data_IF_150923056905
#
_entry.id   IF_150923056905
#
_cell.length_a   1.000
_cell.length_b   1.000
_cell.length_c   1.000
_cell.angle_alpha   90.00
_cell.angle_beta   90.00
_cell.angle_gamma   90.00
#
_symmetry.space_group_name_H-M   'P 1'
#
loop_
_entity.id
_entity.type
_entity.pdbx_description
1 polymer ?
#
# COMPACT_ATOMS: atom_id res chain seq x y z
N UNK A 1 -7.43 13.86 13.48
CA UNK A 1 -7.55 12.66 12.76
C UNK A 1 -6.56 11.78 12.21
N UNK A 2 -6.14 12.73 10.93
CA UNK A 2 -4.99 12.58 10.68
C UNK A 2 -3.46 12.51 11.98
N UNK A 3 -3.68 12.98 12.87
CA UNK A 3 -2.60 12.59 14.01
C UNK A 3 -2.62 11.96 14.68
N UNK A 4 -3.49 10.81 15.01
CA UNK A 4 -3.77 9.34 15.31
C UNK A 4 -3.27 8.31 13.96
N UNK A 5 -3.76 8.53 12.90
CA UNK A 5 -3.37 7.76 11.64
C UNK A 5 -2.33 7.60 11.44
N UNK A 6 -1.22 9.04 11.16
CA UNK A 6 0.14 9.06 10.71
C UNK A 6 0.97 8.30 12.24
N UNK A 7 0.89 8.06 13.39
CA UNK A 7 1.60 7.40 14.61
C UNK A 7 1.40 5.99 13.89
N UNK A 8 -0.01 5.60 14.06
CA UNK A 8 -0.17 4.11 13.43
C UNK A 8 0.16 3.12 12.09
N UNK A 9 0.35 4.35 11.64
CA UNK A 9 0.79 3.79 10.14
C UNK A 9 2.52 3.41 10.07
N UNK A 10 3.02 4.18 11.03
CA UNK A 10 4.76 4.31 10.95
C UNK A 10 4.82 3.00 12.14
N UNK A 11 3.76 2.35 13.31
CA UNK A 11 3.98 1.21 13.96
C UNK A 11 3.55 -0.16 13.21
N UNK A 12 2.77 0.13 12.39
CA UNK A 12 2.23 -0.56 11.26
C UNK A 12 3.75 -0.84 10.42
N UNK A 13 4.71 -0.40 9.81
CA UNK A 13 5.66 -0.10 8.99
C UNK A 13 6.80 -1.20 9.73
N UNK A 14 6.82 -0.76 10.97
CA UNK A 14 7.77 -1.32 11.55
C UNK A 14 7.36 -2.52 11.70
N UNK A 15 6.22 -3.04 12.29
CA UNK A 15 5.52 -4.25 12.42
C UNK A 15 5.96 -5.25 11.10
N UNK A 16 5.75 -4.44 10.10
CA UNK A 16 6.10 -5.83 8.70
C UNK A 16 7.60 -6.01 8.69
N UNK A 17 8.56 -5.13 9.16
CA UNK A 17 10.00 -5.77 9.42
C UNK A 17 10.49 -6.30 10.31
N UNK A 18 9.32 -7.00 11.36
CA UNK A 18 9.72 -7.54 12.40
C UNK A 18 9.08 -9.38 12.08
N UNK A 19 8.40 -9.15 11.58
CA UNK A 19 7.49 -10.39 11.21
C UNK A 19 8.01 -11.20 10.05
N UNK A 20 7.95 -12.46 10.43
CA UNK A 20 8.66 -13.96 9.31
C UNK A 20 7.51 -14.45 8.59
N UNK A 21 6.09 -14.67 9.48
CA UNK A 21 5.61 -15.73 8.61
C UNK A 21 4.60 -15.10 7.24
N UNK A 22 4.23 -15.78 6.38
CA UNK A 22 3.67 -15.06 5.34
C UNK A 22 2.66 -14.93 5.44
N UNK A 23 1.82 -15.69 5.91
CA UNK A 23 0.66 -15.06 6.41
C UNK A 23 0.31 -13.58 7.46
N UNK A 24 1.15 -13.42 8.24
CA UNK A 24 0.96 -12.72 9.39
C UNK A 24 1.54 -11.22 8.27
N UNK A 25 2.61 -11.13 7.41
CA UNK A 25 3.04 -10.39 6.52
C UNK A 25 2.40 -9.73 5.87
N UNK A 26 1.13 -10.91 5.20
CA UNK A 26 0.03 -10.04 4.61
C UNK A 26 -1.14 -9.91 5.14
N UNK A 27 -1.33 -10.10 6.70
CA UNK A 27 -2.17 -9.44 7.60
C UNK A 27 -1.75 -7.79 7.81
N UNK A 28 -0.30 -7.81 7.81
CA UNK A 28 -0.06 -6.14 7.89
C UNK A 28 -0.08 -5.64 7.12
N UNK A 29 0.40 -5.91 5.59
CA UNK A 29 0.32 -5.19 4.76
C UNK A 29 -1.03 -4.93 4.20
N UNK A 30 -2.04 -5.56 4.71
CA UNK A 30 -3.42 -5.48 4.38
C UNK A 30 -3.80 -3.98 5.13
N UNK A 31 -3.46 -4.13 6.57
CA UNK A 31 -3.75 -3.09 7.59
C UNK A 31 -3.03 -1.92 7.19
N UNK A 32 -2.11 -2.00 6.35
CA UNK A 32 -0.98 -0.91 6.68
C UNK A 32 -1.76 -0.34 4.83
N UNK A 33 -2.71 -1.03 4.29
CA UNK A 33 -2.79 -0.02 2.99
C UNK A 33 -4.27 0.63 3.28
N UNK A 34 -5.06 -0.60 3.84
CA UNK A 34 -6.36 0.71 4.71
C UNK A 34 -5.85 1.85 5.66
N UNK A 35 -4.39 1.60 5.98
CA UNK A 35 -4.32 3.48 6.90
C UNK A 35 -3.92 4.38 5.77
N UNK A 36 -2.93 4.00 4.61
CA UNK A 36 -2.74 4.60 3.57
C UNK A 36 -3.48 5.21 3.03
N UNK A 37 -4.88 4.71 2.47
CA UNK A 37 -6.13 4.88 1.94
C UNK A 37 -6.48 5.69 2.57
N UNK A 38 -6.95 5.57 4.11
CA UNK A 38 -7.54 6.47 5.18
C UNK A 38 -6.46 7.65 5.07
N UNK A 39 -5.42 7.56 5.33
CA UNK A 39 -4.44 9.25 5.30
C UNK A 39 -4.47 10.00 3.79
N UNK A 40 -5.01 9.41 2.42
CA UNK A 40 -4.77 9.78 1.32
C UNK A 40 -6.02 10.58 1.19
N UNK A 41 -7.72 9.97 1.84
CA UNK A 41 -8.75 10.78 2.03
C UNK A 41 -8.51 11.79 2.50
N UNK A 42 -7.95 12.05 3.79
CA UNK A 42 -7.68 13.15 4.31
C UNK A 42 -6.86 14.54 3.71
N UNK A 43 -5.95 14.10 3.06
CA UNK A 43 -5.05 15.00 2.62
C UNK A 43 -5.80 15.53 1.24
N UNK A 44 -6.95 15.17 0.33
CA UNK A 44 -7.11 15.00 -0.63
C UNK A 44 -8.40 15.47 -0.65
N UNK A 45 -8.92 16.39 -1.38
CA UNK A 45 -10.85 17.24 -1.24
C UNK A 45 -11.52 15.95 -2.10
N UNK A 46 -11.06 15.12 -3.13
CA UNK A 46 -11.48 14.17 -3.48
C UNK A 46 -11.28 12.86 -3.55
N UNK A 47 -12.00 11.87 -2.62
CA UNK A 47 -11.54 10.77 -2.48
C UNK A 47 -11.67 9.40 -3.35
N UNK A 48 -11.51 9.99 -4.48
CA UNK A 48 -11.61 9.19 -5.86
C UNK A 48 -10.09 8.81 -5.93
N UNK A 49 -9.25 9.31 -5.19
CA UNK A 49 -7.65 8.69 -5.77
C UNK A 49 -7.33 7.70 -4.20
N UNK A 50 -7.82 8.14 -3.49
CA UNK A 50 -8.00 7.00 -1.98
C UNK A 50 -8.42 5.53 -2.60
N UNK A 51 -9.99 5.89 -2.99
CA UNK A 51 -10.52 4.83 -3.56
C UNK A 51 -9.72 3.58 -4.12
N UNK A 52 -9.35 4.18 -5.81
CA UNK A 52 -8.05 3.59 -6.62
C UNK A 52 -7.08 2.91 -5.56
N UNK A 53 -6.43 3.82 -5.31
CA UNK A 53 -5.21 3.19 -4.31
C UNK A 53 -5.56 2.24 -3.25
N UNK A 54 -6.73 2.08 -2.90
CA UNK A 54 -7.18 1.39 -1.84
C UNK A 54 -7.40 0.15 -2.98
N UNK A 55 -8.18 0.04 -3.85
CA UNK A 55 -8.76 -1.22 -4.91
C UNK A 55 -7.48 -1.98 -5.37
N UNK A 56 -6.24 -1.09 -6.02
CA UNK A 56 -5.07 -1.49 -6.43
C UNK A 56 -3.98 -2.43 -5.23
N UNK A 57 -3.97 -2.08 -4.21
CA UNK A 57 -3.31 -2.44 -2.95
C UNK A 57 -4.04 -4.25 -2.75
N UNK A 58 -5.39 -4.00 -2.35
CA UNK A 58 -6.20 -5.14 -2.11
C UNK A 58 -6.22 -5.85 -3.34
N UNK A 59 -6.46 -5.64 -4.51
CA UNK A 59 -6.02 -6.62 -5.57
C UNK A 59 -5.39 -7.68 -5.22
N UNK A 60 -4.08 -6.76 -5.39
CA UNK A 60 -2.69 -7.17 -5.32
C UNK A 60 -2.44 -8.37 -3.94
N UNK A 61 -2.02 -7.84 -3.19
CA UNK A 61 -2.33 -8.86 -1.82
C UNK A 61 -3.31 -9.81 -1.90
N UNK A 62 -4.67 -9.91 -2.49
CA UNK A 62 -4.92 -11.09 -2.56
C UNK A 62 -4.50 -12.38 -3.59
N UNK A 63 -4.18 -11.81 -4.66
CA UNK A 63 -3.37 -12.60 -5.65
C UNK A 63 -1.77 -13.56 -4.78
N UNK A 64 -1.15 -12.81 -3.72
CA UNK A 64 0.04 -12.94 -2.90
C UNK A 64 -0.76 -13.86 -2.09
N UNK A 65 -1.84 -13.59 -1.60
CA UNK A 65 -2.07 -14.31 -0.37
C UNK A 65 -2.74 -16.13 -0.89
N UNK A 66 -3.20 -15.96 -1.84
CA UNK A 66 -3.79 -17.43 -2.44
C UNK A 66 -2.47 -18.33 -3.35
N UNK A 67 -1.08 -17.65 -3.39
CA UNK A 67 0.25 -17.69 -3.98
C UNK A 67 0.46 -18.55 -2.60
N UNK A 68 0.73 -17.95 -1.38
CA UNK A 68 1.58 -18.31 -0.55
C UNK A 68 0.40 -19.38 0.34
N UNK A 69 -0.59 -19.39 0.58
CA UNK A 69 -1.65 -20.05 1.18
C UNK A 69 -1.85 -21.99 0.45
N UNK A 70 -0.87 -21.91 -0.83
CA UNK A 70 -1.15 -23.12 -1.70
C UNK A 70 0.31 -23.16 -1.91
N UNK A 71 1.43 -22.70 -1.10
CA UNK A 71 2.43 -22.85 -1.29
C UNK A 71 3.28 -23.24 -0.15
N UNK A 72 2.74 -23.15 0.97
CA UNK A 72 3.28 -23.85 2.31
C UNK A 72 2.30 -24.12 3.01
N UNK A 73 2.63 -25.29 3.74
CA UNK A 73 2.26 -26.18 4.56
C UNK A 73 1.67 -25.48 6.19
N UNK A 74 0.65 -25.25 6.69
CA UNK A 74 0.36 -24.49 7.71
C UNK A 74 0.88 -24.84 8.86
N UNK A 75 2.04 -23.66 8.86
CA UNK A 75 2.79 -23.74 10.06
C UNK A 75 2.34 -23.14 11.29
N UNK A 76 2.22 -23.59 12.01
CA UNK A 76 2.43 -22.92 13.43
C UNK A 76 2.83 -21.57 13.57
N UNK A 77 1.67 -20.27 13.87
CA UNK A 77 2.46 -19.43 14.14
C UNK A 77 2.80 -19.14 15.18
N UNK A 78 3.99 -18.72 15.02
CA UNK A 78 5.14 -18.30 15.74
C UNK A 78 5.74 -17.00 16.07
N UNK A 79 5.30 -16.35 16.75
CA UNK A 79 5.34 -14.66 17.17
C UNK A 79 6.41 -14.33 18.11
N UNK A 80 7.57 -13.15 17.39
CA UNK A 80 8.68 -13.24 18.60
C UNK A 80 8.51 -12.20 19.41
N UNK A 81 8.25 -12.78 20.41
CA UNK A 81 7.43 -11.94 21.91
C UNK A 81 8.54 -10.41 21.98
N UNK A 82 9.87 -10.92 22.06
CA UNK A 82 10.71 -10.07 22.57
C UNK A 82 11.03 -8.71 21.31
N UNK A 83 10.46 -8.98 20.34
CA UNK A 83 10.58 -8.06 19.32
C UNK A 83 8.87 -6.85 19.31
N UNK A 84 8.34 -7.17 20.11
CA UNK A 84 7.27 -6.34 20.74
C UNK A 84 7.73 -4.68 21.09
N UNK A 85 8.68 -5.03 21.80
CA UNK A 85 9.33 -3.95 23.18
C UNK A 85 9.41 -3.14 22.35
N UNK A 86 10.08 -2.68 21.25
CA UNK A 86 10.72 -1.33 20.56
C UNK A 86 9.27 -0.74 19.48
N UNK A 87 8.60 -1.94 19.67
CA UNK A 87 7.23 -0.90 18.84
C UNK A 87 6.40 0.14 20.12
N UNK A 88 6.18 -0.46 21.17
CA UNK A 88 5.63 -0.18 22.28
C UNK A 88 6.73 1.30 22.44
N UNK A 89 7.56 1.63 22.52
CA UNK A 89 8.67 2.39 22.72
C UNK A 89 8.37 3.31 22.29
N UNK A 90 8.65 2.99 20.60
CA UNK A 90 7.96 4.14 19.50
C UNK A 90 6.93 4.30 19.36
N UNK A 91 5.83 3.85 19.46
CA UNK A 91 4.30 4.54 19.90
C UNK A 91 4.79 5.56 21.28
N UNK A 92 5.37 5.22 22.29
CA UNK A 92 4.73 6.61 23.34
C UNK A 92 5.92 7.50 23.03
N UNK A 93 6.78 7.57 22.06
CA UNK A 93 7.65 8.59 21.66
C UNK A 93 6.83 9.58 20.48
N UNK A 94 6.61 8.81 19.41
CA UNK A 94 5.37 9.37 18.90
C UNK A 94 3.96 10.46 19.42
N UNK A 95 3.99 9.62 20.32
CA UNK A 95 2.39 10.71 21.47
C UNK A 95 3.39 12.31 21.55
N UNK A 96 4.51 11.65 22.29
CA UNK A 96 4.66 13.44 22.70
C UNK A 96 5.18 14.11 21.82
N UNK A 97 5.52 14.15 20.70
CA UNK A 97 5.67 14.87 19.69
C UNK A 97 4.66 15.56 19.07
N UNK A 98 3.13 15.13 19.45
CA UNK A 98 2.50 15.74 19.32
C UNK A 98 1.58 17.02 19.36
N UNK A 99 2.08 17.91 20.52
CA UNK A 99 1.39 18.69 21.13
C UNK A 99 2.44 20.33 20.15
N UNK A 100 3.58 19.87 19.68
CA UNK A 100 4.03 21.05 19.26
C UNK A 100 3.64 21.32 17.34
N UNK A 101 3.65 20.06 16.97
CA UNK A 101 3.36 19.59 15.69
C UNK A 101 2.26 20.42 14.93
N UNK A 102 0.82 20.39 16.21
CA UNK A 102 -0.79 20.96 15.97
C UNK A 102 -0.44 22.44 15.74
N UNK A 103 -0.24 23.36 16.56
CA UNK A 103 0.27 24.77 16.57
C UNK A 103 0.83 25.23 15.01
N UNK A 104 1.48 24.38 14.14
CA UNK A 104 1.69 24.86 13.08
C UNK A 104 1.00 24.74 11.45
N UNK A 105 0.20 23.77 11.58
CA UNK A 105 -0.80 23.13 10.94
C UNK A 105 -2.13 23.69 10.35
N UNK A 106 -2.15 24.88 11.82
CA UNK A 106 -3.93 25.62 11.50
C UNK A 106 -3.82 26.46 10.19
N UNK A 107 -3.12 26.66 9.68
CA UNK A 107 -2.78 28.04 8.72
C UNK A 107 -3.45 27.66 6.91
N UNK A 108 -3.60 26.37 6.74
CA UNK A 108 -3.83 26.43 5.32
C UNK A 108 -5.13 25.43 5.07
N UNK A 109 -5.99 26.37 5.58
CA UNK A 109 -7.17 26.25 4.79
C UNK A 109 -7.73 27.29 4.21
N UNK A 110 -8.20 27.43 2.69
CA UNK A 110 -9.71 28.01 1.89
C UNK A 110 -9.25 27.85 0.22
N UNK A 111 -8.06 27.73 -0.21
CA UNK A 111 -8.03 27.25 -1.48
C UNK A 111 -7.45 26.17 -2.12
N UNK A 112 -8.62 25.44 -2.45
CA UNK A 112 -8.38 23.87 -3.11
C UNK A 112 -9.65 23.39 -4.11
N UNK A 113 -11.02 23.60 -3.38
CA UNK A 113 -11.53 22.83 -4.06
C UNK A 113 -12.44 22.82 -5.34
N UNK A 114 -11.71 23.80 -5.86
CA UNK A 114 -12.00 23.71 -8.18
C UNK A 114 -11.07 22.95 -8.45
N UNK A 115 -9.68 23.52 -8.36
CA UNK A 115 -8.76 22.49 -8.66
C UNK A 115 -8.74 21.30 -9.28
N UNK A 116 -9.68 20.34 -8.45
CA UNK A 116 -9.08 19.01 -8.12
C UNK A 116 -9.85 17.74 -9.47
N UNK A 117 -10.99 18.82 -10.05
CA UNK A 117 -11.61 17.90 -11.11
C UNK A 117 -10.90 17.77 -12.42
N UNK A 118 -9.83 19.13 -12.05
CA UNK A 118 -8.80 19.72 -13.58
C UNK A 118 -7.59 18.83 -13.32
N UNK A 119 -7.81 17.87 -12.46
CA UNK A 119 -6.06 17.22 -12.06
C UNK A 119 -6.40 15.77 -13.39
N UNK A 120 -7.53 15.65 -13.14
CA UNK A 120 -7.62 13.92 -14.01
C UNK A 120 -7.82 14.35 -15.68
N UNK A 121 -8.44 15.61 -16.12
CA UNK A 121 -8.67 15.63 -17.32
C UNK A 121 -6.49 16.20 -18.40
N UNK A 122 -6.37 16.44 -16.93
CA UNK A 122 -4.40 16.71 -17.34
C UNK A 122 -3.85 15.83 -17.79
N UNK A 123 -4.41 14.51 -17.68
CA UNK A 123 -3.62 13.45 -18.06
C UNK A 123 -4.01 13.39 -19.61
N UNK A 124 -4.90 13.61 -20.16
CA UNK A 124 -5.22 13.19 -21.83
C UNK A 124 -5.01 14.75 -22.17
N UNK A 125 -4.74 15.49 -22.11
CA UNK A 125 -4.32 16.76 -22.65
C UNK A 125 -2.72 16.84 -22.97
N UNK A 126 -2.35 17.32 -24.14
CA UNK A 126 -1.14 17.66 -24.47
C UNK A 126 -0.20 18.52 -22.72
N UNK A 127 1.27 18.23 -22.73
CA UNK A 127 2.03 17.07 -22.68
C UNK A 127 1.81 15.67 -22.19
N UNK A 128 1.52 16.01 -20.94
CA UNK A 128 1.21 14.62 -20.06
C UNK A 128 0.39 13.25 -20.67
N UNK A 129 -0.02 13.38 -21.77
CA UNK A 129 -0.70 12.41 -22.68
C UNK A 129 0.17 11.35 -23.21
N UNK A 130 1.87 11.78 -23.58
CA UNK A 130 2.95 10.94 -23.65
C UNK A 130 3.14 10.39 -22.35
N UNK A 131 3.42 10.54 -21.50
CA UNK A 131 3.38 9.44 -20.17
C UNK A 131 1.84 8.72 -20.17
N UNK A 132 0.83 8.80 -20.41
CA UNK A 132 -0.22 7.44 -20.43
C UNK A 132 -0.37 6.47 -21.40
N UNK A 133 0.43 7.27 -22.77
CA UNK A 133 0.73 6.30 -23.95
C UNK A 133 1.95 5.16 -23.38
N UNK A 134 3.22 6.20 -22.68
CA UNK A 134 3.82 4.98 -22.30
C UNK A 134 3.59 4.00 -21.64
N UNK A 135 2.35 4.50 -20.56
CA UNK A 135 1.93 3.44 -19.40
C UNK A 135 1.34 2.40 -20.22
N UNK A 136 0.23 2.61 -21.52
CA UNK A 136 -0.27 1.22 -21.96
C UNK A 136 0.63 0.67 -22.98
N UNK A 137 1.66 0.73 -23.38
CA UNK A 137 2.16 -0.20 -24.42
C UNK A 137 3.57 -0.55 -22.80
N UNK A 138 4.16 -0.19 -21.40
CA UNK A 138 4.47 -0.68 -20.53
C UNK A 138 3.56 -1.76 -20.28
N UNK A 139 2.19 -1.34 -19.89
CA UNK A 139 1.07 -2.56 -19.33
C UNK A 139 0.66 -3.68 -20.40
N UNK A 140 0.81 -3.03 -21.59
CA UNK A 140 0.96 -4.29 -22.45
C UNK A 140 2.56 -5.35 -22.75
N UNK A 141 3.02 -4.79 -22.61
CA UNK A 141 4.72 -5.61 -22.42
C UNK A 141 4.73 -6.55 -21.26
N UNK A 142 3.98 -5.79 -20.08
CA UNK A 142 4.09 -6.73 -18.69
C UNK A 142 3.24 -7.85 -19.06
N UNK A 143 2.04 -8.03 -20.05
CA UNK A 143 1.25 -8.49 -20.18
C UNK A 143 1.77 -9.89 -20.92
N UNK A 144 2.40 -9.99 -22.08
CA UNK A 144 3.31 -10.33 -23.25
C UNK A 144 4.21 -10.95 -22.62
N UNK A 145 5.16 -10.57 -21.49
CA UNK A 145 6.25 -10.85 -20.98
C UNK A 145 5.78 -12.14 -19.51
N UNK A 146 4.76 -12.03 -18.71
CA UNK A 146 3.80 -12.98 -18.10
C UNK A 146 3.57 -14.30 -18.56
N UNK A 147 2.85 -13.82 -19.85
CA UNK A 147 2.39 -15.16 -20.67
C UNK A 147 3.53 -16.04 -21.02
N UNK A 148 4.76 -15.32 -21.66
CA UNK A 148 5.84 -16.07 -22.13
C UNK A 148 6.36 -16.54 -20.88
N UNK A 149 6.94 -16.28 -19.57
CA UNK A 149 7.10 -16.79 -18.41
C UNK A 149 6.50 -18.20 -17.72
N UNK A 150 5.14 -17.47 -17.88
CA UNK A 150 3.96 -18.87 -17.32
C UNK A 150 4.23 -20.09 -18.27
N UNK A 151 4.44 -19.98 -19.58
CA UNK A 151 4.62 -20.93 -20.42
C UNK A 151 5.37 -21.98 -20.21
N UNK A 152 6.60 -21.67 -19.92
CA UNK A 152 8.18 -22.44 -19.70
C UNK A 152 7.94 -23.21 -18.59
N UNK A 153 6.92 -23.36 -17.65
CA UNK A 153 6.99 -24.83 -16.57
C UNK A 153 6.53 -25.67 -17.02
N UNK A 154 5.61 -26.09 -18.10
CA UNK A 154 4.61 -26.81 -18.50
C UNK A 154 5.36 -27.92 -19.71
N UNK A 155 6.63 -27.80 -19.74
CA UNK A 155 7.47 -28.70 -20.71
C UNK A 155 8.03 -29.91 -20.07
N UNK A 156 8.38 -29.99 -18.50
CA UNK A 156 9.21 -30.71 -18.15
C UNK A 156 8.23 -31.43 -16.96
N UNK A 157 7.32 -31.89 -16.21
CA UNK A 157 6.95 -32.37 -15.75
C UNK A 157 6.25 -33.38 -15.63
N UNK A 158 6.02 -33.96 -17.61
CA UNK A 158 5.26 -35.38 -17.66
C UNK A 158 6.49 -36.31 -17.60
N UNK A 159 7.31 -36.37 -17.01
CA UNK A 159 8.27 -37.96 -16.37
C UNK A 159 6.86 -38.97 -15.86
N UNK A 160 7.05 -39.98 -16.84
CA UNK A 160 6.15 -41.28 -15.87
C UNK A 160 5.31 -41.38 -14.97
#
# INVERSE_FOLDING_TARGET
MTELLLPLSWSLSVAFLMITHPLALGAVLMSQAIMIALICSLFNTTAWFSYILFLVMVGGMLVMFIYMTSVASNEKFNLPKNKMLPLILMMAMIMNYQEDFIKNMDIHDTFTNTFHLINLIKYYAFPMNQMLMFLMIYLLFVLIASVKIAKIKNSTYRKK
#
